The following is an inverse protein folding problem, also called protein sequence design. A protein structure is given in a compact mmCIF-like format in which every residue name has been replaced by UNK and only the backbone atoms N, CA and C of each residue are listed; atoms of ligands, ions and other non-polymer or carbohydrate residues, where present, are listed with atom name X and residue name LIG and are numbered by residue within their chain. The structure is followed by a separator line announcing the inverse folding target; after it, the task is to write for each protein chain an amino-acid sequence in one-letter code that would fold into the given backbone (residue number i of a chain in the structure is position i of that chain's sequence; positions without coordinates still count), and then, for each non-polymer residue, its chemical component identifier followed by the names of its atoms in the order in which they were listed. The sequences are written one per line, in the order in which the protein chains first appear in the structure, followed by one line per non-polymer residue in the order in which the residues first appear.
data_IF_346415627473
#
_entry.id   IF_346415627473
#
_cell.length_a   1.000
_cell.length_b   1.000
_cell.length_c   1.000
_cell.angle_alpha   90.00
_cell.angle_beta   90.00
_cell.angle_gamma   90.00
#
_symmetry.space_group_name_H-M   'P 1'
#
loop_
_entity.id
_entity.type
_entity.pdbx_description
1 polymer ?
#
# COMPACT_ATOMS: atom_id res chain seq x y z
N UNK A 1 -7.45 -8.82 -49.37
CA UNK A 1 -5.81 -8.99 -49.00
C UNK A 1 -6.48 -8.61 -47.79
N UNK A 2 -6.78 -9.18 -46.31
CA UNK A 2 -6.77 -9.04 -45.17
C UNK A 2 -5.31 -8.60 -44.04
N UNK A 3 -5.35 -7.37 -43.79
CA UNK A 3 -4.39 -6.63 -42.95
C UNK A 3 -4.46 -7.37 -41.35
N UNK A 4 -3.54 -7.97 -41.09
CA UNK A 4 -3.55 -9.07 -40.14
C UNK A 4 -3.47 -8.23 -38.39
N UNK A 5 -4.44 -7.86 -37.95
CA UNK A 5 -3.97 -7.57 -36.57
C UNK A 5 -2.64 -7.83 -35.82
N UNK A 6 -1.74 -6.96 -36.12
CA UNK A 6 -0.34 -7.19 -35.32
C UNK A 6 -0.31 -6.73 -33.80
N UNK A 7 -1.23 -6.19 -33.08
CA UNK A 7 -1.36 -5.34 -31.90
C UNK A 7 -0.77 -5.72 -30.46
N UNK A 8 -2.02 -6.98 -30.29
CA UNK A 8 -1.40 -7.88 -29.03
C UNK A 8 0.08 -8.32 -28.82
N UNK A 9 0.30 -8.86 -29.43
CA UNK A 9 1.58 -9.77 -28.92
C UNK A 9 2.53 -9.18 -28.26
N UNK A 10 3.24 -7.64 -29.16
CA UNK A 10 4.39 -7.37 -28.81
C UNK A 10 4.18 -6.27 -27.40
N UNK A 11 2.54 -6.09 -27.12
CA UNK A 11 2.61 -5.77 -25.74
C UNK A 11 2.35 -6.74 -24.43
N UNK A 12 2.42 -8.18 -24.79
CA UNK A 12 2.38 -9.24 -23.76
C UNK A 12 3.76 -9.27 -23.42
N UNK A 13 5.08 -9.56 -24.56
CA UNK A 13 6.06 -9.81 -24.64
C UNK A 13 6.49 -8.69 -24.22
N UNK A 14 6.69 -7.55 -24.22
CA UNK A 14 6.89 -5.96 -23.72
C UNK A 14 6.90 -5.56 -21.66
N UNK A 15 6.05 -6.35 -21.82
CA UNK A 15 5.44 -6.34 -20.45
C UNK A 15 5.79 -7.70 -19.38
N UNK A 16 6.39 -8.40 -19.84
CA UNK A 16 7.10 -9.59 -19.14
C UNK A 16 8.36 -9.58 -19.25
N UNK A 17 9.43 -9.10 -20.49
CA UNK A 17 10.61 -8.17 -20.22
C UNK A 17 10.49 -7.28 -19.16
N UNK A 18 9.76 -6.45 -19.00
CA UNK A 18 9.94 -5.38 -18.09
C UNK A 18 9.65 -6.26 -16.62
N UNK A 19 9.40 -6.91 -16.85
CA UNK A 19 8.57 -7.97 -15.01
C UNK A 19 9.79 -8.72 -14.99
N UNK A 20 10.74 -9.30 -15.89
CA UNK A 20 11.81 -10.47 -15.64
C UNK A 20 13.04 -9.30 -14.81
N UNK A 21 13.10 -7.96 -15.68
CA UNK A 21 14.41 -7.31 -15.34
C UNK A 21 13.60 -6.37 -14.15
N UNK A 22 12.89 -6.09 -13.46
CA UNK A 22 12.12 -5.72 -12.50
C UNK A 22 12.49 -6.96 -11.24
N UNK A 23 12.46 -8.29 -11.50
CA UNK A 23 12.51 -9.08 -10.68
C UNK A 23 14.18 -9.62 -10.14
N UNK A 24 14.52 -9.02 -11.28
CA UNK A 24 16.33 -9.49 -11.24
C UNK A 24 16.40 -8.17 -10.23
N UNK A 25 16.36 -6.91 -10.37
CA UNK A 25 16.70 -6.00 -9.30
C UNK A 25 16.03 -5.79 -7.90
N UNK A 26 14.99 -6.62 -8.09
CA UNK A 26 13.88 -6.41 -6.72
C UNK A 26 14.93 -7.72 -5.73
N UNK A 27 15.56 -8.29 -6.56
CA UNK A 27 16.44 -9.81 -5.80
C UNK A 27 17.82 -9.17 -5.54
N UNK A 28 18.63 -8.07 -6.31
CA UNK A 28 20.05 -8.20 -5.22
C UNK A 28 19.97 -7.51 -4.50
N UNK A 29 18.99 -6.45 -4.18
CA UNK A 29 18.64 -6.15 -2.71
C UNK A 29 18.19 -7.03 -1.63
N UNK A 30 17.75 -8.53 -1.88
CA UNK A 30 16.49 -9.02 -1.12
C UNK A 30 17.59 -10.12 -0.53
N UNK A 31 18.00 -9.70 0.89
CA UNK A 31 19.06 -10.65 1.00
C UNK A 31 18.32 -10.73 2.90
N UNK A 32 17.24 -11.88 2.93
CA UNK A 32 16.31 -11.56 4.14
C UNK A 32 16.87 -12.19 5.50
N UNK A 33 17.41 -11.38 6.71
CA UNK A 33 18.11 -12.03 7.18
C UNK A 33 17.50 -12.67 8.28
N UNK A 34 18.45 -12.95 9.59
CA UNK A 34 17.37 -13.76 10.37
C UNK A 34 15.79 -13.45 11.89
N UNK A 35 16.20 -11.64 11.45
CA UNK A 35 14.61 -10.85 11.82
C UNK A 35 13.68 -11.52 11.61
N UNK A 36 12.36 -11.30 12.67
CA UNK A 36 11.21 -11.91 12.30
C UNK A 36 10.70 -11.06 12.81
N UNK A 37 9.38 -10.43 12.47
CA UNK A 37 9.13 -9.58 12.56
C UNK A 37 7.84 -10.15 12.45
N UNK A 38 6.66 -10.38 13.23
CA UNK A 38 5.14 -10.57 13.29
C UNK A 38 4.32 -9.80 12.67
N UNK A 39 4.57 -9.91 11.11
CA UNK A 39 3.90 -9.22 9.99
C UNK A 39 2.44 -8.98 9.83
N UNK A 40 1.61 -10.39 10.51
CA UNK A 40 0.33 -10.52 10.87
C UNK A 40 -0.24 -9.47 11.78
N UNK A 41 0.97 -9.30 13.11
CA UNK A 41 0.15 -8.68 14.32
C UNK A 41 0.35 -7.08 13.39
N UNK A 42 1.31 -7.11 12.94
CA UNK A 42 1.34 -5.48 12.18
C UNK A 42 0.23 -5.12 11.16
N UNK A 43 0.09 -5.53 10.21
CA UNK A 43 -1.20 -5.99 9.16
C UNK A 43 -1.85 -6.08 9.92
N UNK A 44 -2.78 -6.33 10.78
CA UNK A 44 -4.05 -6.17 11.56
C UNK A 44 -4.23 -4.77 12.74
N UNK A 45 -2.94 -4.32 12.69
CA UNK A 45 -2.79 -2.92 13.08
C UNK A 45 -3.15 -2.05 12.24
N UNK A 46 -2.23 -1.99 11.28
CA UNK A 46 -2.68 -1.31 9.82
C UNK A 46 -4.35 -1.18 9.64
N UNK A 47 -4.68 -2.69 9.40
CA UNK A 47 -6.20 -2.84 9.01
C UNK A 47 -7.31 -2.22 10.49
N UNK A 48 -7.09 -2.03 11.35
CA UNK A 48 -7.53 -1.23 12.58
C UNK A 48 -7.69 0.21 11.98
N UNK A 49 -6.36 0.86 11.48
CA UNK A 49 -6.51 1.87 11.39
C UNK A 49 -6.85 2.36 9.73
N UNK A 50 -7.13 1.51 9.12
CA UNK A 50 -7.24 1.68 7.94
C UNK A 50 -8.61 1.68 7.58
N UNK A 51 -9.76 0.61 8.48
CA UNK A 51 -10.84 0.47 8.30
C UNK A 51 -11.57 0.99 9.68
N UNK A 52 -10.88 1.46 10.79
CA UNK A 52 -11.90 2.36 12.23
C UNK A 52 -11.55 3.54 11.38
N UNK A 53 -10.36 3.92 10.77
CA UNK A 53 -10.42 5.74 9.76
C UNK A 53 -12.14 5.63 9.09
N UNK A 54 -12.56 4.20 8.77
CA UNK A 54 -14.23 4.89 8.10
C UNK A 54 -15.58 4.43 8.70
N UNK A 55 -15.78 4.20 10.11
CA UNK A 55 -16.57 3.73 10.70
C UNK A 55 -17.91 5.30 10.99
N UNK A 56 -17.25 6.36 10.70
CA UNK A 56 -17.74 7.82 11.28
C UNK A 56 -19.24 7.96 9.99
N UNK A 57 -19.14 7.23 9.03
CA UNK A 57 -20.09 7.57 8.08
C UNK A 57 -21.30 7.49 8.57
N UNK A 58 -21.48 6.61 9.69
CA UNK A 58 -22.89 6.28 10.39
C UNK A 58 -23.74 6.40 11.46
N UNK A 59 -22.52 7.44 12.37
CA UNK A 59 -22.76 8.15 13.63
C UNK A 59 -23.38 9.15 13.67
N UNK A 60 -25.15 8.78 13.92
CA UNK A 60 -26.46 9.37 14.27
C UNK A 60 -26.23 8.25 15.47
N UNK A 61 -25.46 8.74 16.08
CA UNK A 61 -25.40 7.63 17.71
C UNK A 61 -24.56 8.41 18.65
N UNK A 62 -25.06 8.96 20.27
CA UNK A 62 -23.99 9.39 21.41
C UNK A 62 -23.56 8.38 21.92
N UNK A 63 -23.21 7.18 21.51
CA UNK A 63 -22.54 6.28 21.95
C UNK A 63 -21.11 6.39 21.78
N UNK A 64 -20.27 6.22 22.28
CA UNK A 64 -18.47 5.91 22.17
C UNK A 64 -18.39 4.66 21.43
N UNK A 65 -18.28 4.44 19.91
CA UNK A 65 -17.88 2.94 19.86
C UNK A 65 -17.00 2.81 20.34
N UNK A 66 -16.78 1.70 21.00
CA UNK A 66 -16.01 0.33 22.11
C UNK A 66 -15.44 -0.23 21.06
N UNK A 67 -14.77 -0.04 20.01
CA UNK A 67 -13.87 0.00 18.86
C UNK A 67 -13.05 -1.31 20.04
N UNK A 68 -13.06 -1.94 20.09
CA UNK A 68 -12.27 -3.05 21.23
C UNK A 68 -11.31 -3.55 19.52
N UNK A 69 -9.80 -2.74 20.05
CA UNK A 69 -8.54 -2.60 19.38
C UNK A 69 -8.04 -3.66 19.28
N UNK A 70 -8.22 -4.63 18.65
CA UNK A 70 -7.72 -5.88 18.18
C UNK A 70 -6.16 -5.81 17.42
N UNK A 71 -5.35 -5.63 18.55
CA UNK A 71 -4.07 -5.09 17.85
C UNK A 71 -3.20 -4.22 18.38
N UNK A 72 -2.70 -4.04 19.38
CA UNK A 72 -1.99 -2.79 20.32
C UNK A 72 -0.41 -2.71 19.64
N UNK A 73 -0.30 -1.95 18.66
CA UNK A 73 1.42 -2.09 18.03
C UNK A 73 2.39 -1.92 19.66
N UNK A 74 1.69 -1.64 20.60
CA UNK A 74 3.41 -1.49 22.00
C UNK A 74 3.74 -3.47 21.96
N UNK A 75 2.80 -4.26 21.42
CA UNK A 75 2.98 -4.96 21.38
C UNK A 75 3.75 -6.45 20.49
N UNK A 76 4.23 -5.01 19.46
CA UNK A 76 4.33 -6.13 18.14
C UNK A 76 6.03 -5.56 18.60
N UNK A 77 6.95 -7.16 18.65
CA UNK A 77 8.16 -6.60 18.75
C UNK A 77 9.20 -7.21 17.45
N UNK A 78 10.17 -6.44 17.01
CA UNK A 78 10.89 -7.16 15.98
C UNK A 78 11.97 -7.84 16.82
N UNK A 79 11.69 -9.18 16.14
CA UNK A 79 12.57 -9.82 17.29
C UNK A 79 14.66 -9.84 16.16
N UNK A 80 15.23 -10.03 17.42
CA UNK A 80 16.56 -9.99 16.74
C UNK A 80 17.56 -9.07 15.98
N UNK A 81 16.37 -7.63 16.03
CA UNK A 81 16.77 -6.09 15.65
C UNK A 81 17.12 -5.06 16.71
N UNK A 82 18.70 -4.42 16.59
CA UNK A 82 19.26 -3.92 17.35
C UNK A 82 18.48 -2.39 17.74
N UNK A 83 17.47 -2.10 16.27
CA UNK A 83 16.60 -0.97 16.42
C UNK A 83 14.95 -1.36 16.79
N UNK A 84 14.35 -0.24 17.88
CA UNK A 84 13.19 -0.66 18.10
C UNK A 84 12.12 -0.68 16.26
N UNK A 85 10.99 -1.23 16.58
CA UNK A 85 10.32 -1.43 15.29
C UNK A 85 9.59 0.05 14.91
N UNK A 86 9.37 0.51 16.09
CA UNK A 86 9.07 2.03 15.67
C UNK A 86 9.86 2.58 15.10
N UNK A 87 10.96 2.56 15.40
CA UNK A 87 11.79 3.74 15.17
C UNK A 87 12.21 3.38 13.28
N UNK A 88 12.00 1.69 12.34
CA UNK A 88 11.74 1.36 11.11
C UNK A 88 10.78 2.04 10.64
N UNK A 89 9.59 1.68 11.44
CA UNK A 89 8.54 2.18 10.87
C UNK A 89 8.70 4.30 10.50
N UNK A 90 9.18 5.14 11.22
CA UNK A 90 9.79 5.84 11.31
C UNK A 90 10.34 5.98 9.96
N UNK A 91 11.47 5.22 10.34
CA UNK A 91 12.49 5.50 8.80
C UNK A 91 11.89 5.40 7.51
N UNK A 92 11.10 4.54 7.62
CA UNK A 92 10.27 4.22 6.20
C UNK A 92 9.14 5.32 6.05
N UNK A 93 8.41 5.83 6.86
CA UNK A 93 7.61 6.89 6.61
C UNK A 93 7.74 8.43 6.35
N UNK A 94 9.22 8.22 6.69
CA UNK A 94 10.21 9.36 6.55
C UNK A 94 10.96 9.25 4.92
N UNK A 95 11.58 8.31 4.92
CA UNK A 95 11.56 8.08 3.45
C UNK A 95 10.65 7.72 2.01
N UNK A 96 9.33 7.33 2.54
CA UNK A 96 7.93 7.82 1.95
C UNK A 96 7.85 8.83 1.73
N UNK A 97 7.58 9.77 3.07
CA UNK A 97 7.41 11.42 2.01
C UNK A 97 8.38 12.16 2.47
N UNK A 98 9.68 12.36 2.62
CA UNK A 98 10.37 13.05 2.39
C UNK A 98 11.40 13.04 1.57
N UNK A 99 10.86 13.04 0.62
CA UNK A 99 11.66 13.84 -0.58
C UNK A 99 10.43 14.85 -1.63
N UNK A 100 11.00 16.13 -1.85
CA UNK A 100 9.83 16.97 -2.46
C UNK A 100 10.90 17.38 -4.09
N UNK A 101 10.13 18.30 -4.52
CA UNK A 101 10.02 17.75 -6.16
C UNK A 101 11.00 18.60 -7.01
N UNK A 102 11.88 17.31 -7.58
CA UNK A 102 13.10 17.41 -8.36
C UNK A 102 13.47 16.24 -8.72
N UNK A 103 12.70 15.56 -9.91
CA UNK A 103 13.76 14.17 -10.82
C UNK A 103 13.64 12.78 -10.44
N UNK A 104 13.22 12.76 -9.35
CA UNK A 104 13.53 11.06 -8.52
C UNK A 104 12.25 10.61 -9.02
N UNK A 105 12.06 9.50 -10.25
CA UNK A 105 10.68 9.12 -10.33
C UNK A 105 10.40 8.10 -9.34
N UNK A 106 9.08 7.68 -9.67
CA UNK A 106 8.18 6.79 -8.38
C UNK A 106 8.98 5.10 -8.78
N UNK A 107 9.49 4.51 -9.25
CA UNK A 107 10.50 3.68 -9.24
C UNK A 107 11.68 3.71 -8.37
N UNK A 108 12.49 4.57 -8.48
CA UNK A 108 13.40 4.87 -8.04
C UNK A 108 13.47 4.59 -6.46
N UNK A 109 12.06 6.21 -6.08
CA UNK A 109 12.09 6.32 -5.27
C UNK A 109 10.90 4.40 -4.47
N UNK A 110 10.65 3.80 -4.88
CA UNK A 110 10.16 2.67 -4.83
C UNK A 110 11.19 1.39 -4.44
N UNK A 111 12.40 1.34 -5.42
CA UNK A 111 13.31 0.87 -5.24
C UNK A 111 14.08 1.29 -3.66
N UNK A 112 14.07 1.97 -3.83
CA UNK A 112 15.32 2.93 -2.59
C UNK A 112 14.42 2.29 -1.06
N UNK A 113 13.18 2.34 -1.43
CA UNK A 113 12.26 1.51 -0.06
C UNK A 113 12.42 0.78 0.25
N UNK A 114 12.49 -0.39 -1.03
CA UNK A 114 12.50 -1.69 -1.10
C UNK A 114 14.07 -2.01 -0.58
N UNK A 115 15.10 -1.39 -0.42
CA UNK A 115 16.95 -1.35 -0.65
C UNK A 115 17.06 -1.21 0.96
N UNK A 116 16.02 -0.15 1.55
CA UNK A 116 16.15 0.01 2.56
C UNK A 116 15.15 -1.05 3.60
N UNK A 117 14.44 -1.64 3.61
CA UNK A 117 13.89 -2.99 3.67
C UNK A 117 14.52 -4.52 3.14
N UNK A 118 15.16 -4.50 2.97
CA UNK A 118 15.95 -5.55 1.80
C UNK A 118 16.33 -7.07 3.03
N UNK A 119 16.53 -6.38 4.43
CA UNK A 119 16.79 -7.69 5.17
C UNK A 119 15.67 -8.30 5.78
N UNK A 120 14.52 -8.13 5.21
CA UNK A 120 13.01 -8.53 5.44
C UNK A 120 12.28 -9.12 4.27
N UNK A 121 11.46 -10.02 4.76
CA UNK A 121 10.86 -11.07 3.83
C UNK A 121 9.46 -10.63 2.90
N UNK A 122 9.43 -10.55 2.10
CA UNK A 122 8.03 -10.02 1.13
C UNK A 122 7.10 -9.48 1.82
N UNK A 123 6.75 -10.33 2.62
CA UNK A 123 5.37 -10.10 3.45
C UNK A 123 5.36 -8.89 4.81
N UNK A 124 6.91 -9.39 5.19
CA UNK A 124 7.06 -7.83 6.01
C UNK A 124 7.77 -6.29 5.90
N UNK A 125 8.12 -6.81 4.34
CA UNK A 125 8.23 -5.41 3.63
C UNK A 125 7.34 -4.55 3.26
N UNK A 126 5.88 -5.36 2.92
CA UNK A 126 4.78 -4.79 2.39
C UNK A 126 4.08 -4.69 3.76
N UNK A 127 3.89 -5.14 4.87
CA UNK A 127 3.06 -4.95 6.06
C UNK A 127 4.08 -3.32 6.44
N UNK A 128 5.41 -3.30 6.65
CA UNK A 128 6.12 -1.88 7.23
C UNK A 128 5.47 -1.31 6.57
N UNK A 129 5.89 -1.07 4.94
CA UNK A 129 5.12 0.08 4.23
C UNK A 129 3.74 0.62 4.86
N UNK A 130 2.72 -0.77 4.30
CA UNK A 130 1.35 -0.30 4.95
C UNK A 130 1.65 0.42 6.18
N UNK A 131 2.31 0.21 7.53
CA UNK A 131 2.41 0.38 8.62
C UNK A 131 3.02 2.35 8.37
N UNK A 132 3.69 2.61 7.77
CA UNK A 132 4.08 3.91 7.46
C UNK A 132 3.26 4.58 7.00
N UNK A 133 2.15 3.85 5.57
CA UNK A 133 1.16 4.82 5.68
C UNK A 133 -0.25 5.14 6.37
N UNK A 134 -0.10 3.96 7.20
CA UNK A 134 -0.83 3.96 8.26
C UNK A 134 -0.93 5.02 9.28
N UNK A 135 0.14 5.64 9.69
CA UNK A 135 0.34 6.98 10.54
C UNK A 135 -0.31 8.50 9.58
N UNK A 136 -0.04 8.44 8.50
CA UNK A 136 -0.20 9.41 7.86
C UNK A 136 -1.72 9.38 7.72
N UNK A 137 -2.48 8.33 7.18
CA UNK A 137 -3.90 8.07 6.69
C UNK A 137 -4.82 8.39 8.03
N UNK A 138 -4.49 7.14 9.04
CA UNK A 138 -4.93 7.34 10.53
C UNK A 138 -5.04 9.38 10.50
N UNK A 139 -4.15 10.03 10.91
CA UNK A 139 -3.75 11.18 11.26
C UNK A 139 -4.84 12.53 10.89
N UNK A 140 -4.58 11.76 8.98
CA UNK A 140 -5.66 12.84 8.24
C UNK A 140 -7.06 12.08 8.55
N UNK A 141 -7.82 10.87 8.89
CA UNK A 141 -8.88 10.59 8.26
C UNK A 141 -9.45 11.06 9.93
N UNK A 142 -8.74 10.83 11.35
CA UNK A 142 -8.92 11.15 12.55
C UNK A 142 -9.41 12.78 12.44
N UNK A 143 -8.60 13.50 11.78
CA UNK A 143 -8.96 14.84 11.87
C UNK A 143 -10.13 15.18 11.11
N UNK A 144 -10.29 14.89 10.02
CA UNK A 144 -11.99 14.89 9.19
C UNK A 144 -12.91 13.97 9.94
N UNK A 145 -13.21 12.86 10.79
CA UNK A 145 -13.72 12.46 11.80
C UNK A 145 -13.91 13.33 12.78
N UNK A 146 -13.05 13.85 13.52
CA UNK A 146 -13.24 14.85 14.74
C UNK A 146 -13.51 16.49 14.49
N UNK A 147 -13.46 16.88 13.21
CA UNK A 147 -13.85 18.18 12.65
C UNK A 147 -15.00 18.42 12.94
N UNK A 148 -16.12 18.22 12.47
CA UNK A 148 -17.42 17.67 12.52
C UNK A 148 -17.87 18.19 15.03
N UNK A 149 -17.20 17.68 15.56
CA UNK A 149 -17.02 17.56 16.93
C UNK A 149 -16.57 17.98 17.68
N UNK A 150 -15.13 18.67 17.32
CA UNK A 150 -14.34 19.39 18.32
C UNK A 150 -13.49 20.20 18.04
N UNK A 151 -14.17 21.29 18.67
CA UNK A 151 -13.35 22.46 17.91
C UNK A 151 -11.66 22.93 17.92
N UNK A 152 -10.87 21.65 18.84
CA UNK A 152 -9.94 21.74 18.62
C UNK A 152 -8.86 21.23 17.28
N UNK A 153 -9.33 20.47 16.94
CA UNK A 153 -9.43 19.41 15.29
C UNK A 153 -10.04 20.60 14.06
N UNK A 154 -11.09 21.58 14.27
CA UNK A 154 -10.99 22.32 13.36
C UNK A 154 -9.30 23.52 13.26
N UNK A 155 -9.28 23.90 14.53
CA UNK A 155 -7.84 24.53 14.86
C UNK A 155 -6.71 24.44 14.03
N UNK A 156 -6.59 22.83 14.46
CA UNK A 156 -5.40 21.94 14.11
C UNK A 156 -5.56 21.63 12.12
N UNK A 157 -6.97 21.58 11.58
CA UNK A 157 -7.18 21.21 10.81
C UNK A 157 -7.03 22.42 9.40
N UNK A 158 -7.45 23.67 10.47
CA UNK A 158 -6.65 24.94 9.48
C UNK A 158 -5.77 25.38 9.72
N UNK A 159 -4.64 24.77 10.61
CA UNK A 159 -3.17 24.74 10.59
C UNK A 159 -2.58 24.54 9.37
N UNK A 160 -3.38 22.74 9.08
CA UNK A 160 -3.13 21.98 8.34
C UNK A 160 -3.42 22.37 6.70
N UNK A 161 -3.97 23.22 6.76
CA UNK A 161 -4.90 23.63 5.57
C UNK A 161 -5.82 22.96 4.78
N UNK A 162 -6.13 22.15 5.28
CA UNK A 162 -7.13 21.12 5.12
C UNK A 162 -8.46 21.80 4.71
N UNK A 163 -8.97 21.58 3.80
CA UNK A 163 -10.24 21.88 2.60
C UNK A 163 -11.28 21.64 4.17
N UNK A 164 -11.93 22.97 4.13
CA UNK A 164 -13.39 22.79 5.10
C UNK A 164 -14.26 22.39 4.42
N UNK A 165 -14.64 22.19 3.09
CA UNK A 165 -15.69 21.58 2.22
C UNK A 165 -15.14 20.30 1.87
N UNK A 166 -15.49 19.42 2.36
CA UNK A 166 -14.65 18.13 1.86
C UNK A 166 -15.50 17.50 1.06
N UNK A 167 -16.82 17.72 0.50
CA UNK A 167 -17.70 17.01 -0.43
C UNK A 167 -16.79 16.73 -1.88
N UNK A 168 -16.20 17.89 -1.83
CA UNK A 168 -15.59 17.58 -3.56
C UNK A 168 -14.90 16.93 -3.35
N UNK A 169 -14.27 15.91 -2.20
CA UNK A 169 -12.81 15.02 -1.86
C UNK A 169 -13.66 13.73 -1.88
N UNK A 170 -14.76 13.69 -1.68
CA UNK A 170 -15.19 12.35 -1.41
C UNK A 170 -14.94 11.37 -2.10
N UNK A 171 -15.05 11.28 -3.13
CA UNK A 171 -14.49 10.34 -4.58
C UNK A 171 -13.10 10.17 -4.15
N UNK A 172 -12.56 10.85 -3.93
CA UNK A 172 -10.59 10.56 -3.86
C UNK A 172 -10.60 10.09 -2.52
N UNK A 173 -11.72 10.01 -1.23
CA UNK A 173 -10.87 9.56 -0.08
C UNK A 173 -11.58 8.11 -0.55
N UNK A 174 -13.01 7.91 -0.64
CA UNK A 174 -13.23 6.46 -1.45
C UNK A 174 -12.17 5.54 -1.76
N UNK A 175 -12.16 6.44 -2.90
CA UNK A 175 -10.98 5.39 -3.45
C UNK A 175 -9.35 4.75 -2.89
N UNK A 176 -9.46 6.11 -2.11
CA UNK A 176 -7.83 5.69 -1.28
C UNK A 176 -8.28 4.95 -0.35
N UNK A 177 -9.37 4.84 0.76
CA UNK A 177 -9.64 3.24 1.33
C UNK A 177 -9.87 2.31 0.38
N UNK A 178 -10.27 1.95 -0.84
CA UNK A 178 -10.32 0.86 -1.53
C UNK A 178 -9.31 0.36 -1.65
N UNK A 179 -8.61 1.44 -2.10
CA UNK A 179 -7.14 0.44 -2.69
C UNK A 179 -6.28 0.56 -1.42
N UNK A 180 -6.43 1.06 0.01
CA UNK A 180 -5.81 0.60 0.90
C UNK A 180 -6.17 -0.51 1.53
N UNK A 181 -7.32 -0.86 1.36
CA UNK A 181 -7.99 -2.42 1.37
C UNK A 181 -6.95 -3.32 0.70
N UNK A 182 -7.51 -2.97 -0.71
CA UNK A 182 -6.87 -4.07 -1.68
C UNK A 182 -5.48 -4.03 -1.20
N UNK A 183 -4.76 -3.15 -0.72
CA UNK A 183 -2.97 -3.87 -0.36
C UNK A 183 -3.16 -4.30 0.77
N UNK A 184 -3.42 -4.24 1.97
CA UNK A 184 -3.93 -4.92 3.29
C UNK A 184 -4.07 -6.38 2.94
N UNK A 185 -5.41 -6.61 1.94
CA UNK A 185 -5.57 -7.93 1.54
C UNK A 185 -4.54 -8.50 0.87
N UNK A 186 -3.82 -7.98 -0.51
CA UNK A 186 -2.90 -8.72 -0.75
C UNK A 186 -1.58 -9.08 -0.14
N UNK A 187 -1.31 -8.43 1.23
CA UNK A 187 -0.37 -8.17 1.62
C UNK A 187 -0.77 -9.40 2.96
N UNK A 188 -1.78 -9.65 3.14
CA UNK A 188 -1.91 -10.97 3.61
C UNK A 188 -1.92 -12.14 2.91
N UNK A 189 -2.23 -12.20 1.62
CA UNK A 189 -2.16 -13.33 0.89
C UNK A 189 -0.65 -13.72 0.70
N UNK A 190 0.19 -12.87 1.08
CA UNK A 190 1.79 -12.74 0.80
C UNK A 190 2.06 -13.31 1.65
N UNK A 191 1.53 -13.14 3.21
CA UNK A 191 2.39 -13.30 4.41
C UNK A 191 1.51 -15.09 5.00
N UNK A 192 0.82 -15.02 4.23
CA UNK A 192 -0.07 -16.74 4.09
C UNK A 192 0.98 -17.66 3.16
N UNK A 193 1.22 -17.21 2.11
CA UNK A 193 1.97 -17.84 1.25
C UNK A 193 3.34 -18.05 1.34
N UNK A 194 3.80 -17.44 2.41
CA UNK A 194 5.31 -17.21 2.84
C UNK A 194 5.24 -18.21 3.94
N UNK A 195 4.17 -18.15 4.75
CA UNK A 195 4.15 -19.54 6.01
C UNK A 195 3.80 -20.75 5.25
N UNK A 196 3.65 -20.81 4.32
CA UNK A 196 3.30 -22.42 3.51
C UNK A 196 4.75 -23.47 3.83
N UNK A 197 4.94 -24.41 4.41
CA UNK A 197 5.64 -25.66 4.82
C UNK A 197 6.22 -25.61 3.48
N UNK A 198 7.86 -25.55 2.82
CA UNK A 198 7.99 -25.45 1.78
C UNK A 198 8.33 -27.72 1.61
N UNK A 199 7.87 -28.29 2.31
CA UNK A 199 8.22 -29.58 2.66
C UNK A 199 6.97 -30.44 1.59
N UNK A 200 6.55 -30.57 0.52
CA UNK A 200 5.87 -31.03 -0.34
C UNK A 200 6.71 -31.15 -1.47
N UNK A 201 6.63 -32.52 -1.63
CA UNK A 201 7.17 -33.22 -2.73
C UNK A 201 6.57 -33.54 -4.06
N UNK A 202 6.14 -32.06 -4.96
CA UNK A 202 4.58 -33.01 -5.37
C UNK A 202 4.46 -31.71 -6.20
N UNK A 203 3.46 -32.22 -7.19
CA UNK A 203 3.04 -30.80 -8.38
C UNK A 203 3.17 -29.02 -7.64
N UNK A 204 2.79 -29.03 -6.17
CA UNK A 204 2.60 -27.74 -5.28
C UNK A 204 4.29 -27.20 -5.43
N UNK A 205 5.35 -28.17 -5.86
CA UNK A 205 6.87 -27.36 -5.88
C UNK A 205 6.71 -26.63 -6.99
N UNK A 206 6.06 -27.03 -8.06
CA UNK A 206 6.04 -26.30 -9.25
C UNK A 206 4.93 -24.94 -9.51
N UNK A 207 3.87 -25.42 -8.89
CA UNK A 207 3.32 -24.01 -8.54
C UNK A 207 3.97 -22.97 -7.60
N UNK A 208 4.75 -23.40 -6.45
CA UNK A 208 5.82 -22.63 -5.78
C UNK A 208 6.76 -21.69 -6.49
N UNK A 209 7.16 -22.69 -7.33
CA UNK A 209 8.45 -21.22 -8.00
C UNK A 209 7.86 -20.90 -9.10
N UNK A 210 6.47 -20.89 -9.42
CA UNK A 210 5.55 -19.56 -10.59
C UNK A 210 4.94 -18.71 -9.70
N UNK A 211 4.79 -18.80 -8.48
CA UNK A 211 4.25 -17.93 -7.63
C UNK A 211 5.38 -16.98 -6.70
N UNK A 212 6.65 -17.05 -6.68
CA UNK A 212 7.50 -16.61 -6.44
C UNK A 212 7.70 -15.29 -6.98
N UNK A 213 7.90 -15.06 -8.37
CA UNK A 213 8.03 -13.75 -9.21
C UNK A 213 6.67 -13.12 -8.75
N UNK A 214 5.75 -13.57 -8.69
CA UNK A 214 4.25 -13.16 -8.58
C UNK A 214 4.85 -12.41 -7.18
N UNK A 215 5.08 -12.92 -6.33
CA UNK A 215 4.95 -12.10 -4.76
C UNK A 215 6.27 -10.93 -4.61
N UNK A 216 7.01 -11.23 -5.62
CA UNK A 216 7.94 -9.78 -5.32
C UNK A 216 7.26 -8.50 -6.04
N UNK A 217 6.64 -9.29 -7.42
CA UNK A 217 6.13 -8.05 -7.84
C UNK A 217 5.08 -7.02 -7.29
N UNK A 218 4.27 -7.69 -6.87
CA UNK A 218 2.90 -7.85 -5.78
C UNK A 218 3.45 -7.19 -4.88
N UNK A 219 4.61 -7.31 -3.99
CA UNK A 219 5.00 -6.61 -2.90
C UNK A 219 5.43 -5.35 -3.36
N UNK A 220 6.28 -5.03 -4.74
CA UNK A 220 6.55 -3.94 -5.19
C UNK A 220 5.61 -3.09 -5.63
N UNK A 221 4.45 -3.56 -6.27
CA UNK A 221 3.13 -2.50 -6.61
C UNK A 221 2.78 -1.98 -5.44
N UNK A 222 2.45 -3.07 -4.36
CA UNK A 222 1.93 -2.45 -3.07
C UNK A 222 2.90 -1.64 -2.18
N UNK A 223 4.00 -1.22 -2.27
CA UNK A 223 5.21 -0.47 -1.82
C UNK A 223 4.73 1.02 -2.71
N UNK A 224 5.14 0.56 -3.96
CA UNK A 224 4.78 2.02 -4.99
C UNK A 224 3.68 2.81 -4.89
N UNK A 225 2.69 1.89 -4.76
CA UNK A 225 0.78 2.17 -4.22
C UNK A 225 1.33 2.95 -2.69
N UNK A 226 1.79 2.58 -1.47
CA UNK A 226 1.58 3.18 -0.52
C UNK A 226 2.34 4.46 -0.08
N UNK A 227 3.56 5.02 -1.52
CA UNK A 227 4.13 6.14 -2.02
C UNK A 227 3.14 6.92 -2.39
N UNK A 228 2.55 6.54 -3.68
CA UNK A 228 1.35 7.56 -4.11
C UNK A 228 0.51 7.86 -3.39
N UNK A 229 -0.01 6.58 -2.77
CA UNK A 229 -1.59 7.63 -1.58
C UNK A 229 -0.84 8.28 -0.78
N UNK A 230 0.63 8.12 0.07
CA UNK A 230 0.93 9.16 0.97
C UNK A 230 0.95 10.57 0.36
N UNK A 231 1.83 10.84 -0.73
CA UNK A 231 1.72 11.26 -1.87
C UNK A 231 0.35 12.12 -1.79
N UNK A 232 -1.08 11.54 -2.31
CA UNK A 232 -2.11 12.18 -2.45
C UNK A 232 -2.66 12.07 -1.12
N UNK A 233 -2.38 11.61 0.05
CA UNK A 233 -2.77 12.36 1.55
C UNK A 233 -2.15 13.49 1.76
N UNK A 234 -1.06 14.15 1.57
CA UNK A 234 -0.05 15.37 1.61
C UNK A 234 -0.75 16.25 0.85
N UNK A 235 -1.07 16.23 -0.70
CA UNK A 235 -2.17 16.76 -1.42
C UNK A 235 -3.18 17.20 -1.04
N UNK A 236 -3.87 16.46 -0.54
CA UNK A 236 -5.18 16.95 -0.28
C UNK A 236 -5.07 17.40 1.21
N UNK A 237 -4.41 17.20 2.48
CA UNK A 237 -4.38 18.13 3.25
C UNK A 237 -3.87 19.99 2.54
N UNK A 238 -2.75 20.00 1.71
CA UNK A 238 -1.82 20.90 1.69
C UNK A 238 -2.64 22.02 0.22
N UNK A 239 -4.19 21.63 -0.42
CA UNK A 239 -5.32 21.91 -0.80
C UNK A 239 -5.50 23.03 -0.84
N UNK A 240 -5.17 24.83 -1.14
CA UNK A 240 -6.01 25.50 -1.15
C UNK A 240 -7.03 25.87 -1.97
N UNK A 241 -8.40 26.14 -1.68
CA UNK A 241 -9.81 26.68 -2.38
C UNK A 241 -9.62 27.06 -3.54
N UNK A 242 -8.71 27.56 -4.13
CA UNK A 242 -8.23 27.87 -5.59
C UNK A 242 -7.81 27.15 -6.88
N UNK A 243 -7.12 26.25 -6.07
CA UNK A 243 -6.65 25.01 -7.13
C UNK A 243 -7.33 23.53 -7.87
N UNK A 244 -8.71 24.18 -7.08
CA UNK A 244 -9.79 22.54 -7.53
C UNK A 244 -10.00 22.17 -8.82
N UNK A 245 -9.81 22.90 -9.82
CA UNK A 245 -9.78 22.70 -11.37
C UNK A 245 -9.02 22.30 -12.31
N UNK A 246 -7.46 22.03 -11.71
CA UNK A 246 -6.22 21.87 -12.76
C UNK A 246 -6.14 20.66 -12.65
N UNK A 247 -6.30 19.97 -11.52
CA UNK A 247 -5.45 18.44 -11.21
C UNK A 247 -6.59 17.45 -10.99
N UNK A 248 -7.89 17.70 -11.44
CA UNK A 248 -8.87 16.64 -11.59
C UNK A 248 -9.02 15.54 -12.47
N UNK A 249 -7.95 15.91 -14.04
CA UNK A 249 -8.23 15.35 -14.73
C UNK A 249 -6.85 14.18 -15.35
N UNK A 250 -5.81 14.81 -14.61
CA UNK A 250 -4.38 13.97 -14.71
C UNK A 250 -3.74 12.80 -13.60
N UNK A 251 -4.49 13.76 -12.21
CA UNK A 251 -3.74 12.56 -11.74
C UNK A 251 -5.01 11.33 -11.22
N UNK A 252 -5.86 11.41 -11.69
CA UNK A 252 -7.23 10.51 -11.57
C UNK A 252 -6.82 9.22 -12.64
N UNK A 253 -5.98 9.77 -13.60
CA UNK A 253 -5.70 8.81 -14.77
C UNK A 253 -4.69 8.00 -14.21
N UNK A 254 -3.51 8.32 -14.01
CA UNK A 254 -2.52 7.69 -13.46
C UNK A 254 -2.91 6.88 -12.01
N UNK A 255 -4.03 7.13 -10.82
CA UNK A 255 -4.70 6.63 -10.50
C UNK A 255 -5.21 5.36 -10.50
N UNK A 256 -5.96 5.30 -12.21
CA UNK A 256 -6.88 4.53 -12.75
C UNK A 256 -6.03 2.82 -12.68
N UNK A 257 -4.71 3.48 -13.99
CA UNK A 257 -3.60 2.84 -14.07
C UNK A 257 -3.24 1.59 -13.09
N UNK A 258 -2.99 1.90 -12.00
CA UNK A 258 -2.37 1.17 -10.61
C UNK A 258 -3.89 0.75 -10.24
N UNK A 259 -5.20 1.26 -10.21
CA UNK A 259 -6.51 0.26 -10.26
C UNK A 259 -6.40 -0.78 -10.92
N UNK A 260 -6.24 -0.70 -12.42
CA UNK A 260 -5.83 -1.84 -13.02
C UNK A 260 -5.16 -2.96 -13.10
N UNK A 261 -4.10 -2.55 -12.45
CA UNK A 261 -2.57 -3.53 -12.55
C UNK A 261 -3.10 -4.56 -11.25
N UNK A 262 -2.85 -3.55 -10.22
CA UNK A 262 -2.98 -4.87 -8.87
C UNK A 262 -4.33 -5.64 -8.68
N UNK A 263 -5.15 -5.75 -9.21
CA UNK A 263 -6.62 -6.62 -9.25
C UNK A 263 -6.54 -7.87 -10.84
N UNK A 264 -5.89 -7.03 -11.82
CA UNK A 264 -5.31 -7.84 -12.76
C UNK A 264 -4.35 -8.96 -12.27
N UNK A 265 -3.15 -8.55 -11.68
CA UNK A 265 -2.97 -10.08 -11.34
C UNK A 265 -3.72 -10.91 -10.36
N UNK A 266 -4.65 -10.46 -9.71
CA UNK A 266 -5.06 -11.60 -8.89
C UNK A 266 -6.20 -12.42 -9.52
N UNK A 267 -6.71 -11.96 -10.92
CA UNK A 267 -7.52 -12.48 -12.10
C UNK A 267 -6.49 -13.48 -12.36
N UNK A 268 -5.40 -13.28 -12.76
CA UNK A 268 -4.59 -14.29 -12.90
C UNK A 268 -3.81 -15.52 -11.71
N UNK A 269 -4.21 -15.49 -10.89
CA UNK A 269 -3.66 -16.13 -9.40
C UNK A 269 -4.79 -17.07 -9.11
N UNK A 270 -6.24 -16.98 -9.41
CA UNK A 270 -7.24 -17.60 -8.98
C UNK A 270 -7.93 -18.22 -9.95
N UNK A 271 -7.36 -17.88 -11.57
CA UNK A 271 -7.99 -19.51 -12.35
C UNK A 271 -6.76 -20.29 -12.83
N UNK A 272 -7.39 -21.34 -12.37
CA UNK A 272 -6.74 -22.78 -12.33
C UNK A 272 -6.80 -22.72 -13.95
N UNK A 273 -5.56 -23.69 -14.73
CA UNK A 273 -5.98 -23.44 -16.11
C UNK A 273 -6.50 -24.47 -16.33
N UNK A 274 -7.93 -24.41 -16.61
CA UNK A 274 -8.72 -24.66 -17.29
C UNK A 274 -8.68 -24.77 -18.74
N UNK A 275 -7.37 -25.63 -19.57
CA UNK A 275 -6.87 -25.64 -20.63
C UNK A 275 -7.45 -27.08 -20.88
N UNK A 276 -8.38 -27.71 -21.81
CA UNK A 276 -8.55 -28.86 -22.01
C UNK A 276 -7.71 -30.33 -21.97
#
# INVERSE_FOLDING_TARGET
MTSVQSGSFWQHSQSYLDDEILIKKLLLSHDPDRRRLNSEMLLSAVENIVFHATASEELVSDKPVNANFKGNISNIELIESPEPLMHTIYKIAHEMLCKSPGEEDLHTRTMASLDLLGSHRWGAKAALALAAFAISYGEFSLLIQLRPHIPLAVSIANFKQIPSNMSMLKPQVKALRSLSKTMVDLTKCIIEFEALPLVHVGPDMEDLAVMKPKIYVTAYWIIRSTLVCSSQIKSLMAMKPEQVHVLTCHKSKKMLIFFLHVPMIFLHILRPNTSS
#
